data_IF_865116252817
#
_entry.id   IF_865116252817
#
_cell.length_a   1.000
_cell.length_b   1.000
_cell.length_c   1.000
_cell.angle_alpha   90.00
_cell.angle_beta   90.00
_cell.angle_gamma   90.00
#
_symmetry.space_group_name_H-M   'P 1'
#
loop_
_entity.id
_entity.type
_entity.pdbx_description
1 polymer ?
#
# COMPACT_ATOMS: atom_id res chain seq x y z
N UNK A 1 -21.28 20.51 -5.98
CA UNK A 1 -20.73 21.36 -5.03
C UNK A 1 -19.48 21.63 -5.16
N UNK A 2 -19.46 22.74 -4.82
CA UNK A 2 -17.66 23.11 -4.78
C UNK A 2 -17.29 22.55 -3.26
N UNK A 3 -16.38 21.63 -3.46
CA UNK A 3 -16.02 21.76 -1.44
C UNK A 3 -14.86 22.35 -1.40
N UNK A 4 -14.84 22.98 -1.83
CA UNK A 4 -12.86 24.02 -1.89
C UNK A 4 -13.65 25.37 -0.94
N UNK A 5 -14.92 25.46 -1.21
CA UNK A 5 -15.46 26.87 -0.34
C UNK A 5 -15.70 26.05 0.86
N UNK A 6 -15.63 25.35 1.35
CA UNK A 6 -16.37 24.38 2.60
C UNK A 6 -15.17 25.07 3.63
N UNK A 7 -15.68 25.21 4.55
CA UNK A 7 -15.12 25.65 6.38
C UNK A 7 -15.55 24.06 7.23
N UNK A 8 -14.92 24.11 8.08
CA UNK A 8 -15.36 22.47 8.66
C UNK A 8 -16.58 22.68 9.63
N UNK A 9 -16.87 23.75 9.91
CA UNK A 9 -18.58 24.12 10.40
C UNK A 9 -19.72 23.68 9.38
N UNK A 10 -19.56 23.45 8.39
CA UNK A 10 -20.00 23.00 7.75
C UNK A 10 -20.63 21.31 7.15
N UNK A 11 -19.86 20.66 7.80
CA UNK A 11 -19.96 19.34 7.78
C UNK A 11 -20.37 19.09 9.38
N UNK A 12 -21.11 17.53 9.16
CA UNK A 12 -22.13 17.45 10.44
C UNK A 12 -21.15 16.35 10.74
N UNK A 13 -20.88 16.27 12.23
CA UNK A 13 -20.18 15.39 12.82
C UNK A 13 -21.15 13.77 12.80
N UNK A 14 -20.92 12.71 12.47
CA UNK A 14 -21.67 11.22 12.92
C UNK A 14 -21.42 10.84 13.90
N UNK A 15 -19.84 10.26 13.59
CA UNK A 15 -19.15 9.00 14.66
C UNK A 15 -18.23 9.16 14.18
N UNK A 16 -16.97 9.15 15.32
CA UNK A 16 -15.76 9.00 15.28
C UNK A 16 -15.34 8.14 14.67
N UNK A 17 -14.07 8.09 14.02
CA UNK A 17 -13.62 6.49 13.03
C UNK A 17 -12.28 6.30 13.35
N UNK A 18 -11.12 7.37 13.95
CA UNK A 18 -10.32 6.80 14.93
C UNK A 18 -9.63 7.75 15.55
N UNK A 19 -8.97 7.69 16.36
CA UNK A 19 -7.77 8.45 17.27
C UNK A 19 -6.53 8.38 16.41
N UNK A 20 -5.82 9.03 15.51
CA UNK A 20 -4.60 9.12 15.54
C UNK A 20 -3.37 9.92 16.87
N UNK A 21 -2.43 9.79 16.82
CA UNK A 21 -1.35 10.30 18.01
C UNK A 21 -2.09 11.77 17.57
N UNK A 22 -1.76 12.56 16.04
CA UNK A 22 -1.92 13.70 15.93
C UNK A 22 -3.57 14.09 15.54
N UNK A 23 -4.35 13.67 15.06
CA UNK A 23 -5.19 13.79 14.76
C UNK A 23 -6.49 12.72 15.45
N UNK A 24 -7.76 13.28 14.74
CA UNK A 24 -8.83 12.48 14.98
C UNK A 24 -10.10 12.52 14.10
N UNK A 25 -10.26 11.40 13.93
CA UNK A 25 -11.00 11.04 12.17
C UNK A 25 -12.53 11.10 12.32
N UNK A 26 -13.21 11.34 11.81
CA UNK A 26 -14.58 11.51 12.04
C UNK A 26 -15.40 11.40 10.96
N UNK A 27 -16.27 10.46 10.48
CA UNK A 27 -17.54 10.01 9.87
C UNK A 27 -18.26 11.82 9.52
N UNK A 28 -18.06 12.36 8.59
CA UNK A 28 -18.85 13.40 8.51
C UNK A 28 -19.88 13.58 7.23
N UNK A 29 -21.03 14.23 7.11
CA UNK A 29 -22.13 14.80 5.93
C UNK A 29 -21.62 16.14 5.80
N UNK A 30 -21.29 16.52 4.17
CA UNK A 30 -21.36 17.46 3.85
C UNK A 30 -22.41 18.16 3.73
N UNK A 31 -22.79 19.06 2.88
CA UNK A 31 -24.21 20.13 3.00
C UNK A 31 -24.97 19.29 2.14
N UNK A 32 -24.48 18.62 1.35
CA UNK A 32 -25.06 18.24 0.21
C UNK A 32 -25.35 16.56 0.37
N UNK A 33 -25.09 15.99 1.62
CA UNK A 33 -25.26 14.73 2.02
C UNK A 33 -24.58 13.60 1.81
N UNK A 34 -23.19 14.37 1.55
CA UNK A 34 -22.39 13.18 0.77
C UNK A 34 -21.71 12.79 2.26
N UNK A 35 -21.27 11.59 2.64
CA UNK A 35 -20.26 10.96 3.52
C UNK A 35 -18.81 11.21 3.13
N UNK A 36 -18.14 11.32 4.43
CA UNK A 36 -16.78 12.31 4.35
C UNK A 36 -16.01 11.99 5.19
N UNK A 37 -14.74 11.56 5.03
CA UNK A 37 -13.94 11.30 6.57
C UNK A 37 -13.33 12.62 6.59
N UNK A 38 -13.41 13.39 8.10
CA UNK A 38 -13.22 14.06 8.04
C UNK A 38 -12.19 14.24 9.30
N UNK A 39 -11.17 14.71 8.89
CA UNK A 39 -9.58 14.61 9.68
C UNK A 39 -9.34 16.05 10.42
N UNK A 40 -9.36 16.03 11.47
CA UNK A 40 -9.30 17.23 12.58
C UNK A 40 -7.90 17.03 13.39
N UNK A 41 -6.98 18.17 13.36
CA UNK A 41 -5.77 17.93 14.25
C UNK A 41 -6.28 18.05 15.51
N UNK A 42 -5.70 17.56 16.56
CA UNK A 42 -5.66 17.93 17.96
C UNK A 42 -5.06 19.18 18.55
N UNK A 43 -5.73 20.16 19.74
CA UNK A 43 -5.43 20.96 20.08
C UNK A 43 -3.98 21.16 20.27
N UNK A 44 -2.93 19.78 20.41
CA UNK A 44 -1.48 20.25 20.73
C UNK A 44 -1.08 20.60 19.60
N UNK A 45 -1.24 19.73 18.53
CA UNK A 45 -0.55 19.93 16.95
C UNK A 45 -1.05 21.37 16.46
N UNK A 46 -2.12 21.97 16.98
CA UNK A 46 -2.26 23.30 16.37
C UNK A 46 -1.63 24.66 17.15
N UNK A 47 -0.84 23.93 18.55
CA UNK A 47 -0.27 24.71 19.15
C UNK A 47 1.11 24.79 19.05
N UNK A 48 1.45 23.42 18.22
CA UNK A 48 2.99 23.10 17.84
C UNK A 48 3.13 23.77 16.46
N UNK A 49 4.35 24.08 16.04
CA UNK A 49 4.55 24.84 14.77
C UNK A 49 4.77 23.78 14.00
N UNK A 50 5.55 22.91 14.28
CA UNK A 50 6.38 21.53 13.37
C UNK A 50 5.48 21.10 13.53
N UNK A 51 4.10 20.53 14.25
CA UNK A 51 3.34 19.73 13.57
C UNK A 51 1.69 20.27 13.02
N UNK A 52 1.71 22.10 13.01
CA UNK A 52 0.79 22.47 12.28
C UNK A 52 1.41 22.89 10.87
N UNK A 53 3.18 22.89 10.58
CA UNK A 53 3.41 22.46 9.26
C UNK A 53 3.37 21.39 8.46
N UNK A 54 3.39 20.58 9.71
CA UNK A 54 3.26 19.00 9.04
C UNK A 54 1.69 18.73 8.82
N UNK A 55 0.92 19.43 9.02
CA UNK A 55 -0.68 18.93 9.11
C UNK A 55 -1.02 20.07 7.58
N UNK A 56 -0.45 21.11 7.56
CA UNK A 56 -0.40 22.16 6.34
C UNK A 56 -0.38 21.78 5.49
N UNK A 57 1.19 20.26 5.50
CA UNK A 57 1.72 20.17 3.66
C UNK A 57 0.89 18.79 4.01
N UNK A 58 0.03 17.80 4.42
CA UNK A 58 -0.81 16.68 4.64
C UNK A 58 -2.18 17.20 3.83
N UNK A 59 -2.79 18.46 4.24
CA UNK A 59 -3.84 19.11 3.42
C UNK A 59 -3.32 19.51 2.09
N UNK A 60 -2.27 20.15 1.74
CA UNK A 60 -2.01 20.69 0.51
C UNK A 60 -1.34 19.59 -0.40
N UNK A 61 -0.98 18.49 0.05
CA UNK A 61 -0.29 17.06 -0.87
C UNK A 61 -1.97 16.76 -1.17
N UNK A 62 -2.75 16.22 -0.28
CA UNK A 62 -4.08 15.55 -0.80
C UNK A 62 -4.78 16.52 -1.24
N UNK A 63 -5.22 17.86 -1.45
CA UNK A 63 -5.97 18.47 -1.98
C UNK A 63 -5.40 18.81 -3.64
N UNK A 64 -3.78 18.42 -3.98
CA UNK A 64 -3.56 18.28 -4.88
C UNK A 64 -2.96 17.24 -6.00
N UNK A 65 -3.06 16.37 -5.07
CA UNK A 65 -3.35 15.02 -6.05
C UNK A 65 -4.39 14.24 -6.46
N UNK A 66 -4.10 13.70 -7.86
CA UNK A 66 -5.11 12.77 -8.56
C UNK A 66 -5.22 12.10 -9.43
N UNK A 67 -5.05 10.83 -8.69
CA UNK A 67 -4.89 9.68 -9.41
C UNK A 67 -6.02 8.39 -8.48
N UNK A 68 -6.41 8.01 -9.62
CA UNK A 68 -7.71 7.05 -9.29
C UNK A 68 -7.29 6.09 -8.19
N UNK A 69 -5.98 5.66 -8.31
CA UNK A 69 -5.80 4.79 -6.63
C UNK A 69 -5.14 5.81 -5.47
N UNK A 70 -5.57 6.84 -5.32
CA UNK A 70 -5.16 8.00 -4.14
C UNK A 70 -6.26 8.21 -3.13
N UNK A 71 -6.36 8.46 -2.37
CA UNK A 71 -7.19 8.85 -1.47
C UNK A 71 -7.32 10.16 -1.98
N UNK A 72 -9.07 10.73 -2.13
CA UNK A 72 -8.99 11.89 -2.89
C UNK A 72 -9.20 13.18 -1.60
N UNK A 73 -8.08 14.46 -1.40
CA UNK A 73 -8.94 15.19 -0.69
C UNK A 73 -9.91 16.48 -1.19
N UNK A 74 -10.90 16.55 -0.71
CA UNK A 74 -12.00 17.70 -0.65
C UNK A 74 -12.10 18.43 -0.68
N UNK A 75 -11.79 19.13 0.85
CA UNK A 75 -11.99 20.25 1.11
C UNK A 75 -10.51 20.65 2.21
N UNK A 76 -10.00 21.26 2.40
CA UNK A 76 -9.38 21.33 4.18
C UNK A 76 -8.93 23.00 4.20
N UNK A 77 -8.70 23.22 5.79
CA UNK A 77 -7.70 24.67 6.11
C UNK A 77 -6.50 23.58 7.27
N UNK A 78 -5.58 24.25 6.86
CA UNK A 78 -4.49 24.09 7.75
C UNK A 78 -3.84 24.58 8.96
N UNK A 79 -4.72 25.46 9.25
CA UNK A 79 -4.24 26.59 10.59
C UNK A 79 -5.53 26.99 11.02
N UNK A 80 -5.32 27.25 12.48
CA UNK A 80 -5.79 28.12 13.44
C UNK A 80 -7.00 26.63 14.06
N UNK A 81 -8.04 27.70 14.45
CA UNK A 81 -8.95 26.47 15.10
C UNK A 81 -10.12 25.82 14.66
N UNK A 82 -10.18 25.94 13.25
CA UNK A 82 -10.98 25.48 12.13
C UNK A 82 -10.45 24.77 11.17
N UNK A 83 -8.65 24.20 11.68
CA UNK A 83 -8.30 23.37 10.66
C UNK A 83 -8.94 22.00 10.90
N UNK A 84 -8.56 21.56 9.20
CA UNK A 84 -9.54 20.27 8.92
C UNK A 84 -8.68 19.76 7.48
N UNK A 85 -9.21 18.49 7.51
CA UNK A 85 -8.79 17.50 6.19
C UNK A 85 -10.67 16.93 5.88
N UNK A 86 -10.93 17.21 4.67
CA UNK A 86 -12.14 16.60 4.46
C UNK A 86 -11.71 15.59 3.12
N UNK A 87 -11.70 14.37 3.03
CA UNK A 87 -11.46 13.39 2.64
C UNK A 87 -12.62 11.94 1.96
N UNK A 88 -12.42 11.74 0.67
CA UNK A 88 -13.43 10.58 0.56
C UNK A 88 -13.56 9.74 1.71
N UNK A 89 -14.56 8.81 2.12
CA UNK A 89 -14.93 8.37 2.93
C UNK A 89 -15.09 7.05 2.10
N UNK A 90 -14.86 5.78 3.11
CA UNK A 90 -14.86 3.93 2.30
C UNK A 90 -15.47 3.41 3.29
N UNK A 91 -16.51 2.96 2.82
CA UNK A 91 -17.31 2.68 3.49
C UNK A 91 -16.97 0.35 4.08
N UNK A 92 -16.21 0.16 3.36
CA UNK A 92 -15.67 -0.96 3.24
C UNK A 92 -14.42 -0.86 4.04
N UNK A 93 -14.09 0.10 4.38
CA UNK A 93 -13.04 0.38 5.19
C UNK A 93 -11.69 0.16 4.83
N UNK A 94 -10.35 -0.20 5.45
CA UNK A 94 -8.97 -0.40 5.31
C UNK A 94 -8.80 -1.90 4.74
N UNK A 95 -7.55 -2.33 4.15
CA UNK A 95 -7.10 -3.41 4.03
C UNK A 95 -7.10 -4.57 4.94
N UNK A 96 -6.17 -3.33 6.10
CA UNK A 96 -6.02 -4.28 7.03
C UNK A 96 -7.00 -4.95 7.74
N UNK A 97 -8.77 -3.95 7.83
CA UNK A 97 -9.45 -4.59 8.32
C UNK A 97 -10.39 -5.84 7.51
N UNK A 98 -10.13 -5.56 5.98
CA UNK A 98 -10.40 -6.56 5.09
C UNK A 98 -10.07 -7.95 5.87
N UNK A 99 -8.34 -7.80 5.92
CA UNK A 99 -7.02 -9.09 6.25
C UNK A 99 -7.69 -10.09 7.68
N UNK A 100 -8.24 -9.09 8.40
CA UNK A 100 -9.06 -9.88 9.56
C UNK A 100 -10.02 -10.84 9.37
N UNK A 101 -10.68 -10.45 8.29
CA UNK A 101 -11.67 -11.35 7.77
C UNK A 101 -11.30 -12.88 7.28
N UNK A 102 -10.12 -12.97 6.89
CA UNK A 102 -9.01 -13.84 5.52
C UNK A 102 -8.39 -13.20 4.79
N UNK A 103 -7.65 -13.88 4.24
CA UNK A 103 -6.66 -13.74 3.52
C UNK A 103 -7.55 -13.17 2.28
N UNK A 104 -6.69 -12.51 1.25
CA UNK A 104 -7.23 -12.00 -0.26
C UNK A 104 -6.87 -13.61 -0.99
N UNK A 105 -7.68 -13.47 -1.79
CA UNK A 105 -7.64 -14.42 -3.14
C UNK A 105 -6.41 -14.03 -3.96
N UNK A 106 -5.53 -15.21 -4.73
CA UNK A 106 -4.61 -14.44 -4.95
C UNK A 106 -4.36 -13.67 -6.36
N UNK A 107 -5.74 -13.20 -7.12
CA UNK A 107 -6.05 -12.52 -7.87
C UNK A 107 -6.28 -11.12 -7.52
N UNK A 108 -7.37 -11.04 -6.11
CA UNK A 108 -7.15 -9.91 -5.69
C UNK A 108 -6.22 -9.09 -4.87
N UNK A 109 -5.21 -9.91 -4.40
CA UNK A 109 -3.92 -9.70 -3.71
C UNK A 109 -3.16 -8.59 -4.95
N UNK A 110 -2.67 -9.60 -6.44
CA UNK A 110 -2.43 -8.90 -7.12
C UNK A 110 -3.28 -8.18 -8.31
N UNK A 111 -4.72 -7.55 -8.09
CA UNK A 111 -4.92 -6.49 -8.53
C UNK A 111 -4.54 -5.42 -7.40
N UNK A 112 -4.79 -5.35 -6.48
CA UNK A 112 -4.60 -4.64 -5.31
C UNK A 112 -3.09 -4.36 -4.80
N UNK A 113 -1.86 -5.07 -4.92
CA UNK A 113 -0.59 -4.85 -5.26
C UNK A 113 -0.02 -3.60 -7.13
N UNK A 114 -1.26 -4.24 -7.72
CA UNK A 114 -1.28 -3.65 -9.23
C UNK A 114 -1.16 -2.42 -8.88
N UNK A 115 -2.54 -1.81 -8.55
CA UNK A 115 -3.19 -0.48 -8.09
C UNK A 115 -2.55 0.36 -7.21
N UNK A 116 -1.84 -0.54 -6.05
CA UNK A 116 -1.13 0.21 -5.34
C UNK A 116 0.87 0.93 -5.75
N UNK A 117 1.12 0.28 -6.29
CA UNK A 117 2.28 -0.01 -7.32
C UNK A 117 1.78 1.33 -8.45
N UNK A 118 0.68 1.54 -9.22
CA UNK A 118 0.72 2.69 -10.02
C UNK A 118 0.53 3.79 -9.08
N UNK A 119 -0.25 4.30 -7.98
CA UNK A 119 0.03 4.93 -7.37
C UNK A 119 1.05 5.54 -6.69
N UNK A 120 2.18 4.46 -6.29
CA UNK A 120 3.31 4.89 -5.50
C UNK A 120 4.66 5.42 -6.77
N UNK A 121 4.43 5.15 -8.04
CA UNK A 121 4.95 5.63 -9.41
C UNK A 121 4.65 6.78 -9.97
N UNK A 122 3.07 7.08 -9.46
CA UNK A 122 2.60 8.37 -10.08
C UNK A 122 2.86 9.85 -8.70
N UNK A 123 2.90 9.13 -7.09
CA UNK A 123 3.86 9.98 -6.28
C UNK A 123 5.20 9.97 -6.33
N UNK A 124 5.77 9.19 -6.97
CA UNK A 124 7.67 8.83 -6.78
C UNK A 124 8.13 10.01 -8.34
N UNK A 125 7.21 9.75 -9.62
CA UNK A 125 7.59 10.50 -10.81
C UNK A 125 7.10 12.34 -10.15
N UNK A 126 6.61 12.73 -9.45
CA UNK A 126 6.27 14.17 -8.63
C UNK A 126 7.53 14.59 -7.31
N UNK A 127 8.43 13.65 -7.09
CA UNK A 127 8.97 13.54 -5.71
C UNK A 127 8.77 13.51 -4.46
N UNK A 128 7.32 13.15 -4.22
CA UNK A 128 6.73 12.69 -3.03
C UNK A 128 7.23 11.17 -3.07
N UNK A 129 7.59 11.21 -1.39
CA UNK A 129 7.69 9.78 -0.91
C UNK A 129 7.03 9.78 0.02
N UNK A 130 5.94 8.51 0.16
CA UNK A 130 5.04 7.98 1.25
C UNK A 130 5.15 8.22 2.31
N UNK A 131 6.30 6.89 2.37
CA UNK A 131 6.68 6.44 3.71
C UNK A 131 6.03 5.79 4.77
N UNK A 132 4.81 5.53 4.40
CA UNK A 132 3.68 4.87 5.54
C UNK A 132 3.02 3.77 4.85
N UNK A 133 3.40 3.25 3.66
CA UNK A 133 2.70 2.14 2.65
C UNK A 133 2.80 0.69 3.85
N UNK A 134 1.68 0.65 3.98
CA UNK A 134 0.81 -0.47 4.69
C UNK A 134 -0.78 -0.98 4.51
N UNK A 135 -1.05 -2.51 5.06
CA UNK A 135 -3.04 -2.18 4.33
C UNK A 135 -3.82 -1.08 5.17
N UNK A 136 -3.29 -0.59 6.50
CA UNK A 136 -4.04 -0.07 7.07
C UNK A 136 -4.00 1.57 6.67
N UNK A 137 -3.44 2.11 5.26
CA UNK A 137 -3.73 2.90 4.97
C UNK A 137 -3.86 2.28 3.46
N UNK A 138 -4.64 1.40 3.31
CA UNK A 138 -4.86 1.37 1.64
C UNK A 138 -6.27 1.19 2.24
N UNK A 139 -7.58 1.64 1.58
CA UNK A 139 -8.87 1.73 1.31
C UNK A 139 -9.52 1.21 0.20
N UNK A 140 -10.57 0.84 0.12
CA UNK A 140 -11.34 -0.21 -0.02
C UNK A 140 -12.53 -0.03 -0.69
N UNK A 141 -13.43 0.33 -1.88
CA UNK A 141 -14.20 0.24 -2.53
C UNK A 141 -14.55 -0.43 -3.85
N UNK A 142 -15.27 -1.50 -3.52
CA UNK A 142 -15.66 -2.53 -4.75
C UNK A 142 -14.23 -3.39 -4.79
N UNK A 143 -13.93 -3.52 -6.18
CA UNK A 143 -12.57 -3.74 -6.53
C UNK A 143 -11.35 -2.81 -7.09
N UNK A 144 -12.10 -0.92 -5.70
CA UNK A 144 -11.10 -0.65 -6.12
C UNK A 144 -9.86 -0.29 -4.74
N UNK A 145 -8.80 -0.32 -5.08
CA UNK A 145 -8.21 0.03 -3.58
C UNK A 145 -7.69 1.71 -3.86
N UNK A 146 -7.02 2.32 -2.80
CA UNK A 146 -6.88 3.15 -2.93
C UNK A 146 -5.50 3.83 -1.69
N UNK A 147 -4.57 4.12 -2.17
CA UNK A 147 -3.53 4.40 -1.17
C UNK A 147 -3.76 5.84 -0.67
N UNK A 148 -3.94 6.09 1.19
CA UNK A 148 -4.32 7.53 1.71
C UNK A 148 -3.20 7.87 2.83
N UNK A 149 -3.54 8.49 3.58
CA UNK A 149 -2.63 9.11 4.89
C UNK A 149 -1.09 9.64 4.08
N UNK A 150 -1.35 11.19 3.89
CA UNK A 150 -0.14 11.48 3.60
C UNK A 150 0.50 12.66 4.63
N UNK A 151 -0.02 12.13 6.32
CA UNK A 151 0.61 12.86 6.87
C UNK A 151 1.91 12.59 7.49
N UNK A 152 2.61 11.85 7.10
CA UNK A 152 4.59 11.69 7.42
C UNK A 152 5.17 11.31 5.38
N UNK A 153 4.33 11.72 4.57
CA UNK A 153 4.83 11.75 3.32
C UNK A 153 6.06 13.10 3.15
N UNK A 154 6.86 12.90 2.57
CA UNK A 154 7.93 14.47 1.88
C UNK A 154 7.70 14.53 0.81
N UNK A 155 8.21 15.78 0.54
CA UNK A 155 8.41 16.22 -0.76
C UNK A 155 10.31 16.98 -1.34
N UNK A 156 10.48 16.45 -2.08
CA UNK A 156 11.83 17.33 -1.89
C UNK A 156 11.79 18.68 -1.72
N UNK A 157 11.26 19.83 -1.26
CA UNK A 157 11.01 20.67 -1.05
C UNK A 157 11.02 20.84 0.69
N UNK A 158 10.67 19.50 1.53
CA UNK A 158 10.80 19.49 2.28
C UNK A 158 11.03 17.99 2.91
N UNK A 159 12.84 18.42 3.24
CA UNK A 159 13.51 17.01 3.53
C UNK A 159 13.76 16.82 4.65
N UNK A 160 13.46 17.27 5.70
CA UNK A 160 13.75 16.88 7.07
C UNK A 160 12.96 15.96 7.64
N UNK A 161 14.06 15.09 7.86
CA UNK A 161 13.55 13.85 8.86
C UNK A 161 12.77 13.79 9.95
N UNK A 162 11.78 12.78 9.67
CA UNK A 162 10.68 12.65 11.21
C UNK A 162 10.89 11.97 12.48
N UNK A 163 11.12 11.94 13.32
CA UNK A 163 11.41 11.21 14.65
C UNK A 163 10.76 9.72 13.85
N UNK A 164 10.99 8.55 13.89
CA UNK A 164 10.44 7.50 13.32
C UNK A 164 9.33 7.43 12.32
N UNK A 165 8.80 7.79 11.47
CA UNK A 165 7.74 7.51 11.02
C UNK A 165 7.30 6.75 10.32
N UNK A 166 6.24 5.99 10.45
CA UNK A 166 5.74 4.82 9.59
C UNK A 166 5.63 3.80 10.61
N UNK A 167 4.96 2.48 10.30
CA UNK A 167 4.75 1.13 11.08
C UNK A 167 6.30 0.18 11.21
N UNK A 168 6.73 -0.27 12.03
CA UNK A 168 7.92 -0.98 11.89
C UNK A 168 7.84 -2.05 11.32
N UNK A 169 6.75 -2.75 11.05
CA UNK A 169 6.57 -3.80 10.41
C UNK A 169 6.42 -3.82 8.88
N UNK A 170 6.39 -2.56 8.65
CA UNK A 170 6.57 -2.16 7.37
C UNK A 170 7.74 -1.32 6.52
N UNK A 171 8.66 -0.82 7.85
CA UNK A 171 10.11 0.40 7.83
C UNK A 171 11.00 -0.51 7.08
N UNK A 172 11.40 0.45 6.31
CA UNK A 172 12.96 0.15 5.13
C UNK A 172 13.63 0.02 5.95
N UNK A 173 14.94 -1.04 5.81
CA UNK A 173 16.24 -1.08 6.80
C UNK A 173 16.98 0.36 6.88
N UNK A 174 17.34 1.08 5.88
CA UNK A 174 17.74 1.95 5.83
C UNK A 174 17.22 3.19 6.92
N UNK A 175 15.42 3.31 6.96
CA UNK A 175 14.98 4.25 8.16
C UNK A 175 15.29 3.94 9.24
N UNK A 176 15.53 2.58 9.83
CA UNK A 176 16.09 2.03 11.19
C UNK A 176 17.38 2.34 11.42
N UNK A 177 18.62 2.47 10.47
CA UNK A 177 19.66 3.44 10.49
C UNK A 177 19.45 4.57 10.94
N UNK A 178 18.50 5.25 10.37
CA UNK A 178 17.91 7.02 10.64
C UNK A 178 18.39 7.73 9.11
N UNK A 179 18.40 6.79 8.06
CA UNK A 179 19.01 7.56 6.60
C UNK A 179 17.66 8.07 6.67
N UNK A 180 17.48 8.98 4.89
CA UNK A 180 16.58 9.58 4.45
C UNK A 180 15.75 8.64 4.02
N UNK A 181 14.43 8.84 3.49
CA UNK A 181 13.19 8.15 3.24
C UNK A 181 13.94 8.64 1.64
N UNK A 182 13.74 7.78 0.67
CA UNK A 182 13.89 7.58 -0.44
C UNK A 182 12.90 7.00 -1.24
N UNK A 183 12.76 6.78 -2.58
CA UNK A 183 11.45 6.04 -3.63
C UNK A 183 11.76 4.49 -3.46
N UNK A 184 13.20 4.37 -2.73
CA UNK A 184 12.97 2.55 -2.53
C UNK A 184 12.76 2.45 -1.27
N UNK A 185 12.64 3.46 -0.34
CA UNK A 185 11.95 3.25 1.07
C UNK A 185 10.57 2.54 0.99
N UNK A 186 9.91 3.47 0.37
CA UNK A 186 8.25 3.09 0.02
C UNK A 186 8.47 1.94 -0.93
N UNK A 187 9.14 1.65 -1.55
CA UNK A 187 9.64 0.44 -2.62
C UNK A 187 9.68 -0.93 -1.80
N UNK A 188 10.94 -0.81 -0.72
CA UNK A 188 10.62 -2.31 0.25
C UNK A 188 9.29 -2.52 1.24
N UNK A 189 8.62 -1.19 2.02
CA UNK A 189 7.07 -1.47 2.77
C UNK A 189 6.52 -1.80 1.74
N UNK A 190 6.21 -1.35 0.25
CA UNK A 190 5.33 -1.92 -0.69
C UNK A 190 5.75 -3.64 -0.67
N UNK A 191 7.05 -4.14 -0.73
CA UNK A 191 7.37 -5.43 -0.84
C UNK A 191 7.08 -6.25 0.62
N UNK A 192 7.30 -5.77 1.37
CA UNK A 192 6.73 -6.52 2.10
C UNK A 192 5.38 -6.74 2.38
N UNK A 193 4.14 -5.40 2.02
CA UNK A 193 2.46 -5.73 1.77
C UNK A 193 2.77 -6.85 0.80
N UNK A 194 3.52 -6.80 -0.35
CA UNK A 194 3.35 -7.85 -1.33
C UNK A 194 3.49 -9.37 -0.99
N UNK A 195 4.25 -9.33 0.16
CA UNK A 195 4.37 -10.81 0.84
C UNK A 195 3.54 -10.92 1.90
N UNK A 196 3.03 -10.22 2.42
CA UNK A 196 2.30 -10.35 3.34
C UNK A 196 0.62 -10.91 2.46
N UNK A 197 0.56 -9.92 1.48
CA UNK A 197 -0.75 -10.22 0.91
C UNK A 197 -0.71 -11.62 -0.24
N UNK A 198 0.68 -11.93 -0.48
CA UNK A 198 0.69 -13.06 -1.75
C UNK A 198 1.10 -14.65 -0.93
N UNK A 199 1.61 -13.97 0.45
CA UNK A 199 1.99 -15.60 1.09
C UNK A 199 1.08 -15.81 2.40
N UNK A 200 -0.10 -14.64 3.08
CA UNK A 200 -0.97 -14.76 4.03
C UNK A 200 -0.18 -14.68 5.16
N UNK A 201 1.11 -14.06 5.13
CA UNK A 201 1.83 -13.45 5.91
C UNK A 201 3.11 -12.35 6.15
N UNK A 202 3.58 -11.85 7.30
CA UNK A 202 4.71 -11.07 7.14
C UNK A 202 5.46 -11.58 7.09
N UNK A 203 7.04 -11.33 6.27
CA UNK A 203 7.89 -12.15 5.97
C UNK A 203 9.08 -11.19 7.51
N UNK A 204 8.48 -10.61 8.12
CA UNK A 204 9.61 -10.07 9.50
C UNK A 204 8.50 -9.91 10.53
N UNK A 205 8.86 -10.53 11.24
CA UNK A 205 8.21 -10.74 12.76
C UNK A 205 8.85 -10.45 14.03
N UNK A 206 8.77 -10.05 14.99
CA UNK A 206 8.89 -10.20 16.57
C UNK A 206 8.12 -9.58 17.67
N UNK A 207 8.59 -9.95 18.69
CA UNK A 207 7.77 -9.42 19.61
C UNK A 207 7.97 -8.15 20.21
N UNK A 208 9.14 -7.48 20.32
CA UNK A 208 10.05 -5.99 20.77
C UNK A 208 10.38 -5.79 19.55
N UNK A 209 10.34 -4.33 19.43
CA UNK A 209 10.94 -3.04 18.18
C UNK A 209 11.98 -3.60 17.88
N UNK A 210 12.80 -4.07 18.83
CA UNK A 210 14.47 -4.65 18.75
C UNK A 210 14.69 -5.77 17.43
N UNK A 211 13.43 -6.44 18.21
CA UNK A 211 13.70 -8.01 17.20
C UNK A 211 12.86 -7.58 15.60
N UNK A 212 11.99 -6.91 15.33
CA UNK A 212 11.40 -6.50 14.44
C UNK A 212 12.38 -6.00 13.33
N UNK A 213 13.04 -4.75 13.78
CA UNK A 213 14.76 -4.18 13.44
C UNK A 213 15.46 -4.58 12.94
N UNK A 214 15.90 -6.01 14.43
CA UNK A 214 16.82 -6.58 13.71
C UNK A 214 16.51 -7.50 12.80
N UNK A 215 15.24 -7.90 12.58
CA UNK A 215 15.24 -8.91 11.19
C UNK A 215 14.92 -7.72 10.04
N UNK A 216 14.56 -6.88 10.14
CA UNK A 216 14.07 -6.05 9.12
C UNK A 216 15.62 -5.72 8.06
N UNK A 217 16.61 -5.38 9.01
CA UNK A 217 18.35 -4.95 9.09
C UNK A 217 18.88 -6.44 8.07
N UNK A 218 18.81 -7.49 9.22
CA UNK A 218 19.50 -8.44 9.23
C UNK A 218 19.11 -9.47 8.18
N UNK A 219 17.74 -10.29 8.59
CA UNK A 219 17.28 -11.87 8.06
C UNK A 219 17.07 -11.39 6.33
N UNK A 220 17.37 -12.36 5.53
CA UNK A 220 16.72 -12.63 4.43
C UNK A 220 15.18 -13.47 4.61
N UNK A 221 14.39 -12.89 3.63
CA UNK A 221 13.03 -13.01 3.17
C UNK A 221 12.37 -14.49 3.22
N UNK A 222 11.73 -14.97 3.85
CA UNK A 222 11.60 -16.65 3.60
C UNK A 222 10.63 -16.83 2.68
N UNK A 223 11.78 -18.09 2.02
CA UNK A 223 10.51 -18.33 0.72
C UNK A 223 9.40 -18.44 0.25
N UNK A 224 8.91 -17.64 -0.52
CA UNK A 224 7.35 -17.41 -0.86
C UNK A 224 6.35 -18.61 -1.24
N UNK A 225 6.94 -19.43 -2.09
CA UNK A 225 6.38 -21.25 -2.96
C UNK A 225 5.35 -20.37 -4.04
N UNK A 226 5.58 -18.96 -4.86
CA UNK A 226 5.22 -18.67 -5.22
C UNK A 226 5.99 -18.85 -6.78
N UNK A 227 5.09 -18.42 -8.01
CA UNK A 227 5.81 -18.63 -9.26
C UNK A 227 7.09 -17.84 -9.21
N UNK A 228 8.21 -18.53 -10.03
CA UNK A 228 9.91 -18.21 -10.04
C UNK A 228 9.80 -16.38 -10.10
N UNK A 229 8.75 -16.24 -11.41
CA UNK A 229 9.07 -14.76 -11.33
C UNK A 229 8.24 -13.36 -10.68
N UNK A 230 7.09 -14.04 -10.00
CA UNK A 230 6.65 -13.55 -8.43
C UNK A 230 7.62 -13.69 -7.50
N UNK A 231 8.38 -14.64 -7.22
CA UNK A 231 8.81 -15.13 -5.68
C UNK A 231 10.25 -14.15 -6.20
N UNK A 232 10.86 -14.02 -7.60
CA UNK A 232 12.33 -12.86 -7.74
C UNK A 232 11.90 -11.84 -7.35
N UNK A 233 10.55 -10.94 -8.11
CA UNK A 233 10.69 -9.62 -8.12
C UNK A 233 9.89 -9.37 -6.20
N UNK A 234 9.31 -9.85 -5.45
CA UNK A 234 8.88 -9.85 -4.09
C UNK A 234 10.32 -9.71 -3.51
N UNK A 235 11.32 -10.72 -3.53
CA UNK A 235 12.66 -10.67 -2.89
C UNK A 235 13.11 -9.81 -2.89
N UNK A 236 13.49 -9.02 -4.55
CA UNK A 236 14.09 -8.12 -4.92
C UNK A 236 13.75 -6.84 -4.37
N UNK A 237 12.13 -6.63 -4.32
CA UNK A 237 11.63 -5.58 -3.17
C UNK A 237 12.31 -5.73 -2.19
N UNK A 238 12.20 -6.38 -1.57
CA UNK A 238 12.93 -6.93 -0.36
C UNK A 238 14.36 -6.86 0.17
N UNK A 239 15.01 -6.36 -0.77
CA UNK A 239 16.40 -6.57 -1.02
C UNK A 239 16.82 -5.21 0.31
N UNK A 240 17.84 -5.34 0.97
CA UNK A 240 18.59 -4.50 2.17
C UNK A 240 18.97 -3.45 1.76
N UNK A 241 19.78 -3.54 0.66
CA UNK A 241 20.63 -2.30 -0.46
C UNK A 241 19.32 -1.68 -0.79
N UNK A 242 19.41 -0.35 -0.70
CA UNK A 242 18.05 0.34 -1.43
C UNK A 242 18.62 0.44 -2.72
N UNK A 243 20.06 0.57 -3.28
CA UNK A 243 20.76 0.81 -4.63
C UNK A 243 20.10 -0.50 -5.62
N UNK A 244 20.17 -1.38 -5.07
CA UNK A 244 19.56 -2.99 -6.02
C UNK A 244 18.31 -3.31 -5.70
N UNK A 245 17.38 -2.55 -5.23
CA UNK A 245 15.81 -2.83 -4.37
C UNK A 245 15.31 -2.68 -5.65
N UNK A 246 14.31 -3.58 -6.37
CA UNK A 246 13.69 -3.51 -7.06
C UNK A 246 12.06 -2.33 -6.95
N UNK A 247 11.70 -1.58 -8.03
CA UNK A 247 10.23 -0.39 -8.19
C UNK A 247 9.34 -0.89 -8.15
N UNK A 248 8.43 -0.63 -7.86
CA UNK A 248 7.10 -0.92 -7.99
C UNK A 248 6.54 -1.28 -9.65
N UNK A 249 7.53 -0.29 -10.42
CA UNK A 249 7.38 -0.41 -12.29
C UNK A 249 7.82 -2.04 -11.88
N UNK A 250 8.81 -1.97 -11.86
CA UNK A 250 9.69 -3.86 -12.08
C UNK A 250 8.19 -4.90 -11.25
N UNK A 251 8.12 -4.74 -10.65
CA UNK A 251 6.63 -5.67 -10.05
C UNK A 251 5.76 -5.53 -11.35
N UNK A 252 5.17 -4.61 -11.80
CA UNK A 252 4.46 -4.89 -12.55
C UNK A 252 4.44 -5.48 -13.62
N UNK A 253 5.81 -5.46 -14.42
CA UNK A 253 6.37 -5.58 -15.19
C UNK A 253 6.32 -7.39 -14.98
N UNK A 254 6.58 -7.67 -14.04
CA UNK A 254 6.97 -9.34 -13.62
C UNK A 254 5.72 -9.43 -13.56
N UNK A 255 4.62 -8.97 -13.03
CA UNK A 255 2.96 -9.74 -13.16
C UNK A 255 2.43 -9.96 -14.52
N UNK A 256 2.91 -8.81 -15.33
CA UNK A 256 2.47 -8.31 -16.77
C UNK A 256 3.28 -9.90 -17.78
N UNK A 257 4.44 -10.11 -17.44
CA UNK A 257 4.89 -11.11 -18.07
C UNK A 257 4.55 -12.37 -18.49
N UNK A 258 3.98 -12.75 -17.52
CA UNK A 258 3.04 -14.10 -16.97
C UNK A 258 1.32 -14.57 -17.64
N UNK A 259 1.24 -13.12 -18.03
CA UNK A 259 -0.47 -12.82 -18.90
C UNK A 259 -0.15 -13.59 -20.51
N UNK A 260 1.36 -13.18 -20.65
CA UNK A 260 1.31 -13.25 -22.16
C UNK A 260 1.83 -14.42 -22.62
N UNK A 261 2.39 -15.22 -21.32
CA UNK A 261 3.02 -16.73 -21.62
C UNK A 261 2.25 -17.84 -21.81
N UNK A 262 0.53 -17.32 -20.94
CA UNK A 262 -0.39 -18.49 -21.06
C UNK A 262 -1.13 -17.98 -22.26
N UNK A 263 -0.73 -17.20 -23.23
CA UNK A 263 -1.25 -17.23 -24.14
C UNK A 263 -0.94 -17.17 -25.77
N UNK A 264 0.90 -17.99 -25.48
CA UNK A 264 1.42 -18.42 -26.46
C UNK A 264 0.71 -19.65 -27.16
N UNK A 265 0.22 -20.08 -28.67
CA UNK A 265 -0.18 -21.29 -29.01
C UNK A 265 0.28 -22.52 -28.42
N UNK A 266 1.65 -22.60 -27.86
CA UNK A 266 2.78 -23.74 -27.75
C UNK A 266 2.23 -25.02 -27.21
N UNK A 267 1.55 -24.61 -25.89
CA UNK A 267 0.98 -26.03 -25.17
C UNK A 267 -0.32 -26.42 -25.86
N UNK A 268 -0.47 -26.27 -27.04
CA UNK A 268 -2.00 -27.33 -27.81
C UNK A 268 -0.94 -28.44 -28.57
N UNK A 269 0.22 -29.16 -28.24
CA UNK A 269 0.56 -29.92 -28.87
C UNK A 269 -0.09 -31.04 -28.14
N UNK A 270 -1.21 -31.64 -29.38
CA UNK A 270 -2.19 -32.77 -28.64
C UNK A 270 -1.29 -34.13 -28.98
N UNK A 271 -1.18 -34.82 -27.51
CA UNK A 271 -1.00 -36.06 -27.50
C UNK A 271 -1.77 -37.16 -28.07
N UNK A 272 -1.00 -37.45 -29.33
CA UNK A 272 -1.72 -38.49 -30.28
C UNK A 272 -1.74 -39.62 -28.99
N UNK A 273 -2.85 -40.39 -29.24
CA UNK A 273 -2.87 -41.34 -28.77
C UNK A 273 -1.81 -43.04 -29.28
N UNK A 274 -1.00 -43.24 -29.25
CA UNK A 274 0.13 -44.45 -29.22
C UNK A 274 -0.78 -45.53 -29.54
N UNK A 275 -1.04 -45.78 -30.84
CA UNK A 275 -1.18 -47.63 -31.01
C UNK A 275 -0.64 -48.60 -30.43
N UNK A 276 -1.13 -49.17 -29.12
CA UNK A 276 -0.83 -50.74 -28.84
C UNK A 276 -1.25 -51.08 -30.16
N UNK A 277 -0.09 -51.79 -30.85
CA UNK A 277 -0.05 -53.26 -31.52
C UNK A 277 -0.22 -54.23 -30.93
N UNK A 278 -1.67 -54.67 -30.87
CA UNK A 278 -1.70 -56.27 -30.48
C UNK A 278 -1.03 -57.00 -30.68
N UNK A 279 -0.03 -57.65 -29.08
CA UNK A 279 0.28 -59.03 -29.23
C UNK A 279 -0.92 -60.16 -28.16
N UNK A 280 -1.34 -60.53 -29.24
CA UNK A 280 -2.52 -62.15 -28.84
C UNK A 280 -1.77 -62.71 -29.85
N UNK A 281 -0.61 -63.68 -29.84
CA UNK A 281 -1.44 -65.32 -30.32
C UNK A 281 0.52 -65.99 -29.47
N UNK A 282 -0.37 -67.17 -28.79
CA UNK A 282 0.74 -68.50 -28.52
C UNK A 282 0.57 -68.58 -27.17
N UNK A 283 -0.67 -68.99 -26.56
CA UNK A 283 -0.40 -70.33 -25.60
C UNK A 283 -1.43 -71.12 -25.86
N UNK A 284 -1.82 -72.06 -26.98
CA UNK A 284 -2.43 -73.50 -26.66
C UNK A 284 -1.58 -74.42 -26.61
N UNK A 285 -2.17 -75.32 -25.83
CA UNK A 285 -1.70 -76.66 -25.85
C UNK A 285 -0.57 -76.72 -24.96
N UNK A 286 -0.81 -77.72 -23.03
CA UNK A 286 -1.13 -78.61 -23.10
C UNK A 286 -1.45 -78.58 -21.56
#
# INVERSE_FOLDING_TARGET
MDYRQLTRQHYKLEMLLGLGRWSQVYLARAPDGTKVALKVPRREVRMDRALTERFAQEVALSLSLNHANLVRGLSGRSEGEGAFLALEYFEEGTLEERLKKGPLSREEALSCLSQIAHALIYLHNRGIIHQDVKPSNIFIAGTLFKLGDFGVAKTRENPKPLERAGSPFYMAPELFAGESATPASDAYSFGVMAFELLVGRRPFVGETLEEITHAHLHRLPPPTHLPPHHDRVVHNLLAKDPAIRASPKAFLQAIQSNSQDKLSPESAREEKPSKAKGWFSLFRKR
#
